data_IF_822137914044
#
_entry.id   IF_822137914044
#
_cell.length_a   1.000
_cell.length_b   1.000
_cell.length_c   1.000
_cell.angle_alpha   90.00
_cell.angle_beta   90.00
_cell.angle_gamma   90.00
#
_symmetry.space_group_name_H-M   'P 1'
#
loop_
_entity.id
_entity.type
_entity.pdbx_description
1 polymer ?
#
# COMPACT_ATOMS: atom_id res chain seq x y z
N UNK A 1 -34.91 -6.21 -8.31
CA UNK A 1 -33.45 -5.36 -8.27
C UNK A 1 -33.04 -5.19 -7.60
N UNK A 2 -31.87 -5.77 -7.38
CA UNK A 2 -30.56 -4.96 -6.41
C UNK A 2 -30.11 -3.92 -6.73
N UNK A 3 -29.74 -3.22 -6.73
CA UNK A 3 -29.20 -1.82 -7.15
C UNK A 3 -27.96 -1.91 -6.73
N UNK A 4 -26.75 -2.03 -7.91
CA UNK A 4 -25.52 -2.26 -7.52
C UNK A 4 -25.12 -1.39 -6.43
N UNK A 5 -24.85 -2.17 -4.79
CA UNK A 5 -24.57 -0.63 -4.08
C UNK A 5 -23.35 -0.27 -4.36
N UNK A 6 -23.34 1.38 -3.69
CA UNK A 6 -22.33 1.96 -4.51
C UNK A 6 -21.22 1.49 -3.79
N UNK A 7 -20.60 0.69 -3.09
CA UNK A 7 -19.45 -0.03 -2.32
C UNK A 7 -18.90 -0.59 -3.11
N UNK A 8 -19.59 -1.37 -3.74
CA UNK A 8 -19.09 -2.62 -5.21
C UNK A 8 -18.60 -2.10 -5.65
N UNK A 9 -18.86 -1.00 -6.49
CA UNK A 9 -18.59 0.08 -7.35
C UNK A 9 -17.00 0.59 -7.58
N UNK A 10 -17.16 1.51 -5.77
CA UNK A 10 -15.72 1.97 -5.04
C UNK A 10 -14.79 0.96 -5.09
N UNK A 11 -15.30 -0.43 -4.41
CA UNK A 11 -14.02 -1.93 -4.00
C UNK A 11 -13.39 -1.72 -5.51
N UNK A 12 -14.16 -2.04 -6.65
CA UNK A 12 -13.65 -2.41 -7.69
C UNK A 12 -12.63 -1.06 -8.47
N UNK A 13 -13.27 -0.37 -8.21
CA UNK A 13 -11.98 1.00 -8.36
C UNK A 13 -10.84 0.77 -7.53
N UNK A 14 -11.23 0.43 -6.40
CA UNK A 14 -9.90 0.46 -5.55
C UNK A 14 -9.27 -0.65 -5.89
N UNK A 15 -9.49 -1.94 -6.49
CA UNK A 15 -9.00 -2.97 -6.87
C UNK A 15 -8.19 -2.57 -8.08
N UNK A 16 -8.71 -2.35 -9.12
CA UNK A 16 -8.14 -1.73 -10.74
C UNK A 16 -7.09 -0.99 -10.01
N UNK A 17 -7.32 0.04 -9.58
CA UNK A 17 -5.92 0.96 -9.09
C UNK A 17 -4.82 0.19 -8.60
N UNK A 18 -5.02 -0.78 -7.34
CA UNK A 18 -4.28 -1.45 -6.86
C UNK A 18 -3.43 -2.40 -7.97
N UNK A 19 -4.57 -3.11 -9.04
CA UNK A 19 -3.08 -3.99 -9.55
C UNK A 19 -3.01 -2.72 -10.63
N UNK A 20 -3.33 -1.55 -11.16
CA UNK A 20 -2.53 -0.75 -11.70
C UNK A 20 -0.84 -0.52 -11.26
N UNK A 21 -1.12 -0.33 -9.97
CA UNK A 21 -0.06 0.17 -9.07
C UNK A 21 1.15 -1.61 -8.92
N UNK A 22 0.50 -2.08 -9.01
CA UNK A 22 0.93 -3.88 -8.57
C UNK A 22 1.59 -3.50 -10.31
N UNK A 23 1.00 -3.84 -11.12
CA UNK A 23 1.94 -3.54 -12.60
C UNK A 23 2.46 -2.32 -12.69
N UNK A 24 2.67 -1.38 -12.70
CA UNK A 24 4.15 -0.52 -12.26
C UNK A 24 5.18 -0.45 -11.19
N UNK A 25 4.68 -1.35 -10.14
CA UNK A 25 5.93 -2.09 -9.11
C UNK A 25 6.46 -3.39 -10.24
N UNK A 26 5.53 -3.89 -10.60
CA UNK A 26 6.65 -4.62 -11.40
C UNK A 26 7.78 -4.05 -12.77
N UNK A 27 7.07 -3.01 -12.88
CA UNK A 27 7.98 -1.91 -14.31
C UNK A 27 8.77 -1.32 -13.73
N UNK A 28 9.52 -1.41 -12.26
CA UNK A 28 10.40 -0.78 -11.36
C UNK A 28 9.72 0.90 -10.97
N UNK A 29 8.64 0.76 -11.71
CA UNK A 29 7.97 2.64 -11.73
C UNK A 29 7.37 2.65 -10.39
N UNK A 30 7.83 2.50 -9.56
CA UNK A 30 7.89 2.77 -7.81
C UNK A 30 7.18 4.05 -7.38
N UNK A 31 7.59 5.49 -8.25
CA UNK A 31 7.04 6.42 -8.19
C UNK A 31 5.11 6.62 -8.20
N UNK A 32 5.30 5.68 -9.85
CA UNK A 32 3.92 6.03 -10.35
C UNK A 32 2.75 5.14 -9.20
N UNK A 33 3.40 4.10 -9.04
CA UNK A 33 3.06 2.51 -8.45
C UNK A 33 2.33 3.15 -6.95
N UNK A 34 3.41 4.04 -5.88
CA UNK A 34 2.92 4.45 -4.87
C UNK A 34 1.75 5.70 -5.50
N UNK A 35 1.94 6.27 -6.03
CA UNK A 35 0.61 7.52 -6.53
C UNK A 35 -0.89 6.72 -6.70
N UNK A 36 -0.72 5.43 -7.49
CA UNK A 36 -1.85 4.74 -7.78
C UNK A 36 -1.95 4.30 -6.46
N UNK A 37 -1.78 3.61 -5.82
CA UNK A 37 -1.94 3.31 -3.99
C UNK A 37 -2.18 4.56 -3.55
N UNK A 38 -2.33 5.57 -3.62
CA UNK A 38 -2.87 6.77 -2.75
C UNK A 38 -3.83 7.14 -2.85
N UNK A 39 -4.17 7.26 -4.84
CA UNK A 39 -5.35 7.26 -4.91
C UNK A 39 -6.14 5.94 -4.27
N UNK A 40 -5.96 4.77 -4.43
CA UNK A 40 -6.60 3.60 -3.95
C UNK A 40 -6.65 3.76 -1.81
N UNK A 41 -6.10 4.62 -1.53
CA UNK A 41 -6.08 4.64 -0.11
C UNK A 41 -7.18 5.66 -0.11
N UNK A 42 -7.44 6.62 -0.73
CA UNK A 42 -7.94 8.11 -0.93
C UNK A 42 -9.69 7.26 -1.13
N UNK A 43 -9.43 6.29 -1.61
CA UNK A 43 -11.27 5.51 -1.97
C UNK A 43 -11.71 4.65 -0.70
N UNK A 44 -10.37 3.93 -0.17
CA UNK A 44 -10.77 2.95 0.90
C UNK A 44 -8.85 3.02 1.93
N UNK A 45 -9.52 3.38 2.95
CA UNK A 45 -8.50 3.84 3.74
C UNK A 45 -8.68 2.68 4.88
N UNK A 46 -8.94 1.76 4.94
CA UNK A 46 -9.37 0.45 5.63
C UNK A 46 -8.68 -0.77 4.74
N UNK A 47 -7.97 -0.89 3.78
CA UNK A 47 -7.56 -1.49 3.83
C UNK A 47 -5.90 -1.75 3.37
N UNK A 48 -5.42 -2.60 4.44
CA UNK A 48 -4.25 -3.05 4.89
C UNK A 48 -2.86 -2.98 3.78
N UNK A 49 -3.47 -3.83 2.74
CA UNK A 49 -3.16 -4.44 1.22
C UNK A 49 -2.35 -2.95 0.52
N UNK A 50 -3.48 -1.93 0.25
CA UNK A 50 -3.00 -0.94 0.36
C UNK A 50 -1.97 -0.23 0.49
N UNK A 51 -1.68 -0.16 1.86
CA UNK A 51 -0.44 0.53 2.63
C UNK A 51 0.27 0.07 2.58
N UNK A 52 0.32 -1.82 2.64
CA UNK A 52 1.58 -2.24 2.72
C UNK A 52 2.28 -2.16 1.16
N UNK A 53 1.46 -2.42 0.20
CA UNK A 53 1.69 -1.97 -1.35
C UNK A 53 2.74 -0.68 -1.60
N UNK A 54 1.73 0.59 -0.75
CA UNK A 54 2.51 1.34 -0.60
C UNK A 54 4.03 1.77 0.25
N UNK A 55 3.67 0.96 1.17
CA UNK A 55 5.59 0.57 1.86
C UNK A 55 6.56 -0.03 0.87
N UNK A 56 5.83 -0.82 0.26
CA UNK A 56 6.64 -1.47 -0.61
C UNK A 56 7.39 -0.78 -1.86
N UNK A 57 6.27 -0.03 -2.51
CA UNK A 57 6.92 1.17 -3.35
C UNK A 57 7.90 2.36 -3.01
N UNK A 58 7.81 2.67 -1.41
CA UNK A 58 8.25 3.31 -0.82
C UNK A 58 9.47 2.94 -0.31
N UNK A 59 9.76 1.91 0.19
CA UNK A 59 11.13 1.09 0.53
C UNK A 59 12.10 0.36 -1.10
N UNK A 60 11.48 0.53 -2.58
CA UNK A 60 12.13 0.55 -3.01
C UNK A 60 12.45 2.26 -4.18
N UNK A 61 11.92 3.07 -3.47
CA UNK A 61 12.81 4.44 -3.30
C UNK A 61 13.49 4.89 -2.79
N UNK A 62 13.92 3.96 -1.12
CA UNK A 62 15.06 4.17 -0.44
C UNK A 62 13.97 5.15 0.11
N UNK A 63 12.81 5.69 0.95
CA UNK A 63 11.31 6.36 1.21
C UNK A 63 11.48 5.45 2.76
N UNK A 64 12.57 5.20 3.59
CA UNK A 64 12.57 4.34 4.44
C UNK A 64 11.15 4.90 5.82
N UNK A 65 11.97 6.33 6.16
CA UNK A 65 10.69 6.69 6.97
C UNK A 65 9.18 6.47 7.14
N UNK A 66 8.76 6.73 5.52
CA UNK A 66 7.92 6.98 4.97
C UNK A 66 6.88 5.23 4.88
N UNK A 67 7.89 4.59 4.49
CA UNK A 67 7.87 3.02 4.13
C UNK A 67 7.13 2.30 5.64
N UNK A 68 8.08 2.73 6.85
CA UNK A 68 7.98 2.12 8.24
C UNK A 68 6.26 2.75 8.82
N UNK A 69 5.95 3.94 8.44
CA UNK A 69 4.87 4.67 8.64
C UNK A 69 3.51 3.75 7.79
N UNK A 70 4.14 4.12 6.89
CA UNK A 70 2.58 2.82 6.23
C UNK A 70 2.92 1.70 6.46
N UNK A 71 3.61 0.67 6.31
CA UNK A 71 3.61 -0.52 7.01
C UNK A 71 3.05 -0.85 8.20
N UNK A 72 2.90 0.28 9.83
CA UNK A 72 2.47 0.73 10.75
C UNK A 72 1.46 0.66 10.75
N UNK A 73 0.70 1.45 9.76
CA UNK A 73 -0.61 1.53 9.76
C UNK A 73 -1.61 0.44 9.05
N UNK A 74 -0.46 -0.75 8.15
CA UNK A 74 -1.08 -1.70 7.73
C UNK A 74 -0.85 -2.75 8.66
N UNK A 75 -0.01 -2.83 9.53
CA UNK A 75 -0.62 -3.76 10.78
C UNK A 75 -1.46 -3.44 11.77
N UNK A 76 -1.66 -2.37 11.62
CA UNK A 76 -2.77 -1.71 12.82
C UNK A 76 -4.13 -2.31 12.09
N UNK A 77 -4.59 -1.76 10.50
CA UNK A 77 -5.62 -2.50 10.29
C UNK A 77 -6.17 -3.59 10.12
N UNK A 78 -4.64 -4.30 9.70
CA UNK A 78 -4.79 -5.86 9.59
C UNK A 78 -3.65 -6.62 9.99
N UNK A 79 -3.49 -6.67 11.62
CA UNK A 79 -2.27 -7.84 12.47
C UNK A 79 -2.48 -9.18 11.91
N UNK A 80 -3.31 -9.54 11.11
CA UNK A 80 -2.72 -10.79 10.22
C UNK A 80 -2.48 -10.68 9.36
N UNK A 81 -2.04 -9.57 8.76
CA UNK A 81 -1.68 -9.44 7.44
C UNK A 81 0.38 -9.64 7.48
N UNK A 82 0.55 -11.24 7.26
CA UNK A 82 1.97 -10.96 7.45
C UNK A 82 2.89 -10.18 6.43
N UNK A 83 2.30 -9.73 5.53
CA UNK A 83 3.16 -8.95 4.20
C UNK A 83 3.38 -8.11 4.90
N UNK A 84 2.68 -7.37 5.72
CA UNK A 84 2.72 -5.85 6.05
C UNK A 84 3.71 -6.22 7.41
N UNK A 85 3.76 -6.95 8.61
CA UNK A 85 4.35 -6.95 9.29
C UNK A 85 6.24 -7.10 8.52
N UNK A 86 6.55 -8.16 7.35
CA UNK A 86 7.23 -8.49 6.93
C UNK A 86 8.08 -6.78 6.10
N UNK A 87 7.16 -6.29 5.75
CA UNK A 87 7.32 -4.79 5.32
C UNK A 87 7.80 -3.73 6.26
N UNK A 88 6.75 -3.85 7.31
CA UNK A 88 7.58 -2.99 8.67
C UNK A 88 9.04 -3.04 9.22
N UNK A 89 8.85 -4.46 8.91
CA UNK A 89 10.49 -5.14 9.91
C UNK A 89 11.64 -4.49 8.91
N UNK A 90 11.78 -4.76 7.46
CA UNK A 90 12.52 -4.10 6.22
C UNK A 90 12.52 -2.75 6.70
N UNK A 91 11.30 -1.96 6.62
CA UNK A 91 11.58 -0.06 6.76
C UNK A 91 12.11 -0.01 7.99
N UNK A 92 12.03 -0.02 9.33
CA UNK A 92 12.09 -0.04 10.36
C UNK A 92 13.90 -0.37 10.48
N UNK A 93 14.26 -1.49 9.89
CA UNK A 93 15.90 -1.70 9.78
C UNK A 93 16.59 -0.96 9.06
N UNK A 94 16.03 -0.64 7.56
CA UNK A 94 16.36 0.27 6.73
C UNK A 94 16.44 1.85 7.18
N UNK A 95 15.27 1.97 7.87
CA UNK A 95 15.41 3.78 8.68
C UNK A 95 16.36 3.96 9.48
N UNK A 96 16.80 3.24 10.57
CA UNK A 96 17.53 3.02 11.70
C UNK A 96 18.99 3.15 10.74
N UNK A 97 19.54 2.53 9.67
CA UNK A 97 20.59 2.84 9.02
C UNK A 97 21.19 4.26 8.61
N UNK A 98 19.83 5.11 8.37
CA UNK A 98 19.75 5.76 7.91
C UNK A 98 19.85 7.15 8.33
N UNK A 99 20.35 7.24 9.90
CA UNK A 99 20.58 7.99 11.30
C UNK A 99 21.95 7.98 11.37
#
# INVERSE_FOLDING_TARGET
MAEPSVSDAVKVKVQNLKAEGDGLFAQKKYKKAYVKYTQAIELDNSNAILYANRAASALSMKEYLDAASDAKEAVTIDPTYAKAWARLGKATHASRRVR
#
